data_IF_062734424011
#
_entry.id   IF_062734424011
#
_cell.length_a   1.000
_cell.length_b   1.000
_cell.length_c   1.000
_cell.angle_alpha   90.00
_cell.angle_beta   90.00
_cell.angle_gamma   90.00
#
_symmetry.space_group_name_H-M   'P 1'
#
loop_
_entity.id
_entity.type
_entity.pdbx_description
1 polymer ?
#
# COMPACT_ATOMS: atom_id res chain seq x y z
N UNK A 1 21.42 -2.16 -3.32
CA UNK A 1 20.46 -2.42 -4.88
C UNK A 1 19.47 -3.07 -4.60
N UNK A 2 18.89 -4.27 -3.94
CA UNK A 2 17.69 -4.80 -3.79
C UNK A 2 16.89 -4.26 -3.49
N UNK A 3 16.50 -3.35 -3.07
CA UNK A 3 15.64 -2.31 -2.61
C UNK A 3 15.01 -1.36 -4.23
N UNK A 4 15.97 -0.55 -4.49
CA UNK A 4 15.70 0.16 -5.88
C UNK A 4 15.02 -0.91 -6.90
N UNK A 5 15.45 -1.89 -6.65
CA UNK A 5 14.86 -2.76 -7.83
C UNK A 5 13.81 -3.29 -7.40
N UNK A 6 13.37 -3.39 -6.64
CA UNK A 6 12.24 -4.01 -5.75
C UNK A 6 10.95 -3.20 -6.29
N UNK A 7 11.31 -1.92 -6.21
CA UNK A 7 10.61 -0.82 -6.13
C UNK A 7 10.08 -0.31 -7.89
N UNK A 8 11.51 -0.72 -8.44
CA UNK A 8 10.83 -0.46 -9.90
C UNK A 8 10.02 -1.44 -10.74
N UNK A 9 10.34 -2.71 -9.97
CA UNK A 9 9.50 -3.64 -10.40
C UNK A 9 8.13 -3.96 -10.01
N UNK A 10 8.03 -3.40 -8.30
CA UNK A 10 6.71 -2.83 -8.03
C UNK A 10 5.65 -1.44 -9.02
N UNK A 11 6.25 -0.36 -9.52
CA UNK A 11 5.56 0.19 -10.83
C UNK A 11 5.42 -0.23 -11.54
N UNK A 12 6.25 -1.01 -12.21
CA UNK A 12 5.67 -1.73 -13.46
C UNK A 12 4.37 -2.31 -13.23
N UNK A 13 3.95 -2.78 -12.54
CA UNK A 13 2.52 -3.40 -11.99
C UNK A 13 1.66 -3.09 -10.61
N UNK A 14 1.80 -1.41 -11.34
CA UNK A 14 1.25 -0.39 -10.29
C UNK A 14 -0.37 -0.57 -11.09
N UNK A 15 -1.40 -0.64 -9.78
CA UNK A 15 -2.67 -0.48 -10.03
C UNK A 15 -3.33 0.61 -11.38
N UNK A 16 -4.31 -0.04 -12.39
CA UNK A 16 -4.62 1.34 -13.54
C UNK A 16 -4.92 2.48 -12.76
N UNK A 17 -4.72 4.02 -13.77
CA UNK A 17 -4.68 4.80 -13.15
C UNK A 17 -6.22 5.44 -12.97
N UNK A 18 -7.76 5.33 -13.51
CA UNK A 18 -9.25 4.87 -12.66
C UNK A 18 -9.30 4.16 -11.37
N UNK A 19 -8.45 3.25 -10.76
CA UNK A 19 -8.52 2.94 -9.43
C UNK A 19 -7.90 4.52 -8.68
N UNK A 20 -7.03 5.24 -8.86
CA UNK A 20 -6.84 6.17 -8.36
C UNK A 20 -7.70 7.06 -8.13
N UNK A 21 -8.09 7.77 -9.77
CA UNK A 21 -8.85 8.29 -9.73
C UNK A 21 -10.26 8.31 -9.08
N UNK A 22 -10.89 7.15 -8.94
CA UNK A 22 -12.11 6.80 -8.12
C UNK A 22 -12.21 6.85 -6.78
N UNK A 23 -10.59 6.93 -5.95
CA UNK A 23 -10.10 6.75 -4.71
C UNK A 23 -10.30 8.51 -4.24
N UNK A 24 -9.89 9.41 -5.28
CA UNK A 24 -9.88 10.37 -5.02
C UNK A 24 -11.21 11.14 -5.32
N UNK A 25 -11.51 10.95 -6.13
CA UNK A 25 -13.28 11.39 -6.22
C UNK A 25 -13.98 10.78 -4.80
N UNK A 26 -14.02 9.62 -4.33
CA UNK A 26 -14.90 9.56 -3.16
C UNK A 26 -14.07 10.24 -2.07
N UNK A 27 -12.61 10.34 -2.14
CA UNK A 27 -11.98 11.27 -0.89
C UNK A 27 -13.27 12.60 -1.09
N UNK A 28 -12.92 13.29 -2.11
CA UNK A 28 -13.04 14.81 -2.08
C UNK A 28 -14.58 14.58 -2.31
N UNK A 29 -15.66 14.16 -2.43
CA UNK A 29 -16.92 13.77 -2.19
C UNK A 29 -17.56 13.17 -0.47
N UNK A 30 -16.49 12.82 -0.08
CA UNK A 30 -17.27 12.16 1.10
C UNK A 30 -17.62 13.35 2.42
N UNK A 31 -18.82 13.21 3.05
CA UNK A 31 -19.19 13.89 4.03
C UNK A 31 -18.16 14.01 5.01
N UNK A 32 -17.91 13.39 5.39
CA UNK A 32 -16.79 13.42 6.80
C UNK A 32 -15.51 12.79 6.24
N UNK A 33 -14.46 13.47 5.20
CA UNK A 33 -13.39 12.95 5.27
C UNK A 33 -12.77 12.45 6.05
N UNK A 34 -11.93 11.48 5.33
CA UNK A 34 -11.04 10.12 6.37
C UNK A 34 -9.73 11.17 6.02
N UNK A 35 -8.52 10.48 7.13
CA UNK A 35 -7.10 10.95 7.12
C UNK A 35 -6.32 9.72 5.87
N UNK A 36 -6.92 9.03 5.78
CA UNK A 36 -6.03 8.11 4.55
C UNK A 36 -7.48 7.66 4.11
N UNK A 37 -7.80 7.30 2.37
CA UNK A 37 -8.44 6.55 1.60
C UNK A 37 -7.11 5.62 1.05
N UNK A 38 -7.17 4.32 1.07
CA UNK A 38 -6.58 3.35 0.33
C UNK A 38 -6.83 2.89 -1.06
N UNK A 39 -6.14 3.50 -2.12
CA UNK A 39 -6.56 3.12 -3.19
C UNK A 39 -6.26 1.60 -3.70
N UNK A 40 -6.74 1.32 -4.44
CA UNK A 40 -6.93 -0.47 -4.90
C UNK A 40 -7.07 -1.37 -3.86
N UNK A 41 -6.70 -2.85 -4.16
CA UNK A 41 -7.12 -4.16 -2.85
C UNK A 41 -5.85 -4.27 -2.16
N UNK A 42 -4.77 -3.97 -2.32
CA UNK A 42 -3.60 -3.94 -2.03
C UNK A 42 -3.25 -3.32 -0.97
N UNK A 43 -3.47 -2.03 -1.23
CA UNK A 43 -3.31 -0.62 -0.44
C UNK A 43 -4.14 -1.43 1.05
N UNK A 44 -5.87 -1.37 0.92
CA UNK A 44 -6.60 -1.71 1.51
C UNK A 44 -6.18 -3.10 2.58
N UNK A 45 -5.45 -4.02 1.95
CA UNK A 45 -5.27 -5.25 2.74
C UNK A 45 -4.18 -4.83 3.65
N UNK A 46 -2.62 -3.92 3.03
CA UNK A 46 -2.07 -3.52 3.88
C UNK A 46 -2.55 -3.15 5.08
N UNK A 47 -3.32 -2.20 4.54
CA UNK A 47 -4.00 -1.34 6.10
C UNK A 47 -4.52 -2.08 6.92
N UNK A 48 -5.07 -3.30 6.53
CA UNK A 48 -5.67 -3.77 7.16
C UNK A 48 -4.63 -5.11 8.42
N UNK A 49 -4.05 -5.81 7.64
CA UNK A 49 -2.56 -6.23 8.34
C UNK A 49 -2.19 -5.46 8.91
N UNK A 50 -1.75 -4.30 8.98
CA UNK A 50 -0.74 -2.97 9.90
C UNK A 50 -1.70 -3.03 10.79
N UNK A 51 -2.82 -2.96 10.87
CA UNK A 51 -3.85 -3.21 12.21
C UNK A 51 -3.54 -3.98 13.57
N UNK A 52 -3.58 -5.47 12.33
CA UNK A 52 -4.09 -6.95 13.14
C UNK A 52 -2.62 -7.89 13.43
N UNK A 53 -2.04 -7.63 12.61
CA UNK A 53 -0.46 -8.40 12.75
C UNK A 53 0.05 -7.64 13.56
N UNK A 54 1.17 -8.09 14.62
CA UNK A 54 2.18 -7.99 15.03
C UNK A 54 3.38 -6.98 14.43
N UNK A 55 3.73 -5.97 14.93
CA UNK A 55 4.60 -5.03 14.18
C UNK A 55 5.36 -5.64 13.92
N UNK A 56 6.13 -6.16 14.64
CA UNK A 56 7.70 -7.17 14.39
C UNK A 56 7.84 -8.42 13.09
N UNK A 57 6.61 -8.80 12.87
CA UNK A 57 6.21 -10.01 12.08
C UNK A 57 5.96 -8.79 10.59
N UNK A 58 4.90 -7.98 10.80
CA UNK A 58 4.33 -7.35 10.21
C UNK A 58 6.22 -6.74 8.98
N UNK A 59 6.78 -6.16 9.69
CA UNK A 59 7.92 -5.36 9.32
C UNK A 59 9.10 -6.62 8.85
N UNK A 60 9.18 -7.60 9.56
CA UNK A 60 9.89 -8.83 8.77
C UNK A 60 9.59 -9.43 7.56
N UNK A 61 8.40 -9.37 7.30
CA UNK A 61 7.90 -9.54 6.04
C UNK A 61 7.98 -8.50 4.92
N UNK A 62 7.97 -7.38 5.09
CA UNK A 62 8.08 -6.02 4.39
C UNK A 62 9.31 -5.84 3.93
N UNK A 63 10.26 -6.01 5.14
CA UNK A 63 11.71 -6.10 4.76
C UNK A 63 12.16 -6.68 3.63
N UNK A 64 11.60 -8.86 4.00
CA UNK A 64 11.68 -9.62 3.10
C UNK A 64 11.94 -8.95 1.72
N UNK A 65 10.51 -8.85 1.28
CA UNK A 65 9.64 -8.26 0.04
C UNK A 65 10.49 -7.34 -0.53
N UNK A 66 11.26 -5.86 0.24
CA UNK A 66 11.95 -5.16 -0.32
C UNK A 66 13.54 -5.54 -0.55
N UNK A 67 13.75 -6.54 -0.39
CA UNK A 67 14.86 -7.22 -0.20
C UNK A 67 16.00 -6.80 0.82
N UNK A 68 15.48 -6.40 1.67
CA UNK A 68 16.06 -5.76 3.02
C UNK A 68 16.48 -6.60 4.49
N UNK A 69 17.62 -6.83 4.85
CA UNK A 69 17.91 -7.68 6.14
C UNK A 69 16.71 -7.31 6.96
N UNK A 70 16.09 -8.73 7.32
CA UNK A 70 15.24 -9.17 8.73
C UNK A 70 15.05 -8.14 9.87
#
# INVERSE_FOLDING_TARGET
AGMTVSVRKSMEKGDAPEVVASTVLAAATDPAPKKRYAAGKMARQVSFLRRFVPASAFDKSLRRQLGLPA
#
